data_IF_917584345696
#
_entry.id   IF_917584345696
#
_cell.length_a   1.000
_cell.length_b   1.000
_cell.length_c   1.000
_cell.angle_alpha   90.00
_cell.angle_beta   90.00
_cell.angle_gamma   90.00
#
_symmetry.space_group_name_H-M   'P 1'
#
loop_
_entity.id
_entity.type
_entity.pdbx_description
1 polymer ?
#
# COMPACT_ATOMS: atom_id res chain seq x y z
N UNK A 1 -12.94 16.52 -22.38
CA UNK A 1 -13.88 16.68 -20.95
C UNK A 1 -13.33 15.94 -20.03
N UNK A 2 -12.54 16.92 -19.08
CA UNK A 2 -12.23 16.26 -17.58
C UNK A 2 -13.40 15.59 -17.04
N UNK A 3 -13.05 14.26 -16.42
CA UNK A 3 -14.07 13.79 -15.52
C UNK A 3 -13.97 13.92 -14.04
N UNK A 4 -14.84 14.11 -13.59
CA UNK A 4 -15.03 15.36 -12.42
C UNK A 4 -14.07 14.35 -11.67
N UNK A 5 -13.61 14.87 -10.74
CA UNK A 5 -12.76 14.58 -9.42
C UNK A 5 -12.97 13.74 -8.71
N UNK A 6 -14.50 14.02 -8.20
CA UNK A 6 -15.36 12.70 -7.84
C UNK A 6 -15.16 11.25 -8.26
N UNK A 7 -15.44 11.02 -9.06
CA UNK A 7 -15.16 9.50 -9.51
C UNK A 7 -13.87 9.10 -9.26
N UNK A 8 -12.30 9.67 -9.58
CA UNK A 8 -11.48 9.20 -9.20
C UNK A 8 -11.41 9.08 -7.80
N UNK A 9 -11.98 9.80 -6.95
CA UNK A 9 -11.56 9.69 -5.37
C UNK A 9 -12.84 8.75 -4.56
N UNK A 10 -13.84 8.31 -5.46
CA UNK A 10 -14.64 7.33 -5.28
C UNK A 10 -13.74 6.08 -5.56
N UNK A 11 -13.24 5.99 -6.61
CA UNK A 11 -13.05 4.75 -7.00
C UNK A 11 -11.36 4.60 -5.96
N UNK A 12 -10.78 5.43 -5.85
CA UNK A 12 -9.27 5.13 -5.07
C UNK A 12 -9.38 5.37 -3.69
N UNK A 13 -10.87 5.80 -3.32
CA UNK A 13 -11.24 5.42 -1.52
C UNK A 13 -11.51 3.87 -1.56
N UNK A 14 -12.41 3.44 -2.30
CA UNK A 14 -13.52 1.63 -2.50
C UNK A 14 -11.78 1.20 -2.31
N UNK A 15 -11.35 1.31 -3.35
CA UNK A 15 -9.59 0.63 -2.78
C UNK A 15 -8.72 0.73 -1.91
N UNK A 16 -8.62 1.87 -1.51
CA UNK A 16 -7.68 2.10 -0.92
C UNK A 16 -8.05 1.86 1.09
N UNK A 17 -9.12 1.56 0.93
CA UNK A 17 -9.91 1.87 2.62
C UNK A 17 -9.16 0.78 2.91
N UNK A 18 -8.78 -0.45 2.93
CA UNK A 18 -8.16 -1.81 3.56
C UNK A 18 -7.37 -1.13 4.14
N UNK A 19 -6.15 -0.15 3.81
CA UNK A 19 -4.85 0.17 4.04
C UNK A 19 -5.15 0.81 5.25
N UNK A 20 -6.06 1.53 5.72
CA UNK A 20 -6.51 2.49 6.88
C UNK A 20 -7.62 1.38 7.23
N UNK A 21 -8.62 0.51 7.59
CA UNK A 21 -9.20 0.48 8.20
C UNK A 21 -8.39 -1.35 8.72
N UNK A 22 -7.39 -2.32 8.25
CA UNK A 22 -6.54 -3.02 8.97
C UNK A 22 -6.22 -2.50 10.12
N UNK A 23 -5.21 -1.90 10.25
CA UNK A 23 -4.34 -0.98 11.04
C UNK A 23 -5.13 -0.67 12.32
N UNK A 24 -5.99 0.03 11.94
CA UNK A 24 -7.27 0.74 12.95
C UNK A 24 -7.79 0.06 13.67
N UNK A 25 -8.48 -1.41 12.92
CA UNK A 25 -9.14 -2.12 13.40
C UNK A 25 -8.06 -3.26 14.32
N UNK A 26 -6.57 -3.50 13.75
CA UNK A 26 -6.17 -4.00 14.81
C UNK A 26 -5.45 -3.29 16.09
N UNK A 27 -5.62 -1.95 16.04
CA UNK A 27 -4.66 -1.32 17.18
C UNK A 27 -6.18 -0.47 18.00
N UNK A 28 -7.54 -1.38 17.59
CA UNK A 28 -8.74 -0.91 18.49
C UNK A 28 -8.87 -2.14 19.27
N UNK A 29 -8.37 -3.46 18.70
CA UNK A 29 -8.67 -4.67 19.15
C UNK A 29 -7.44 -4.46 20.39
N UNK A 30 -6.46 -4.04 20.62
CA UNK A 30 -5.16 -4.23 21.63
C UNK A 30 -5.50 -3.20 22.37
N UNK A 31 -6.19 -2.27 22.13
CA UNK A 31 -6.61 -1.00 23.03
C UNK A 31 -7.27 -1.79 24.36
N UNK A 32 -6.37 -0.94 25.18
CA UNK A 32 -6.77 -1.79 26.64
C UNK A 32 -8.43 -1.26 27.38
N UNK A 33 -9.31 -1.59 27.93
CA UNK A 33 -10.57 -1.21 27.82
C UNK A 33 -10.78 -0.11 29.32
N UNK A 34 -9.30 -0.28 30.29
CA UNK A 34 -9.53 0.24 31.37
C UNK A 34 -9.30 2.10 30.96
N UNK A 35 -8.42 2.26 30.43
CA UNK A 35 -8.92 3.93 30.14
C UNK A 35 -10.16 3.83 29.31
N UNK A 36 -11.01 3.85 28.75
CA UNK A 36 -12.31 3.96 28.11
C UNK A 36 -13.51 3.58 29.41
N UNK A 37 -13.30 3.08 30.38
CA UNK A 37 -13.46 2.32 31.58
C UNK A 37 -13.66 3.34 32.59
N UNK A 38 -12.46 4.15 33.20
CA UNK A 38 -12.16 5.25 33.86
C UNK A 38 -12.25 6.35 33.44
N UNK A 39 -12.36 6.51 32.25
CA UNK A 39 -13.28 8.27 31.67
C UNK A 39 -15.05 7.99 31.96
N UNK A 40 -15.60 6.62 31.58
CA UNK A 40 -16.84 6.41 32.01
C UNK A 40 -17.08 6.67 33.06
N UNK A 41 -16.27 6.23 33.97
CA UNK A 41 -16.34 6.52 35.81
C UNK A 41 -16.54 7.69 36.46
N UNK A 42 -15.28 8.85 35.16
CA UNK A 42 -15.51 10.20 35.48
C UNK A 42 -16.51 10.58 34.92
N UNK A 43 -17.55 9.86 34.64
CA UNK A 43 -19.02 10.37 34.25
C UNK A 43 -18.45 10.96 32.62
N UNK A 44 -17.59 10.99 31.94
CA UNK A 44 -17.66 11.35 30.47
C UNK A 44 -18.24 10.23 29.75
N UNK A 45 -19.61 11.07 28.79
CA UNK A 45 -20.32 10.93 28.14
C UNK A 45 -19.20 9.64 26.51
N UNK A 46 -20.02 8.72 26.05
CA UNK A 46 -19.39 7.80 24.96
C UNK A 46 -19.19 9.04 24.03
N UNK A 47 -19.21 9.76 23.64
CA UNK A 47 -18.98 10.30 22.39
C UNK A 47 -17.49 11.21 23.05
N UNK A 48 -17.20 12.09 23.89
CA UNK A 48 -16.61 11.94 24.58
C UNK A 48 -15.31 11.66 24.86
N UNK A 49 -15.81 10.07 25.53
CA UNK A 49 -14.60 8.47 25.85
C UNK A 49 -13.78 8.92 24.71
N UNK A 50 -14.44 8.51 23.07
CA UNK A 50 -14.53 8.56 22.11
C UNK A 50 -13.48 9.22 21.39
N UNK A 51 -13.97 11.03 21.42
CA UNK A 51 -12.67 11.65 20.98
C UNK A 51 -11.66 12.23 21.85
N UNK A 52 -11.74 11.99 23.53
CA UNK A 52 -10.54 12.32 23.90
C UNK A 52 -9.82 10.88 24.66
N UNK A 53 -10.21 9.80 24.45
CA UNK A 53 -9.40 8.51 24.64
C UNK A 53 -9.09 7.47 23.53
N UNK A 54 -10.11 7.10 23.00
CA UNK A 54 -9.86 6.00 21.57
C UNK A 54 -9.74 6.65 20.24
N UNK A 55 -10.33 8.04 19.94
CA UNK A 55 -9.73 9.04 18.85
C UNK A 55 -8.23 9.07 18.55
N UNK A 56 -7.29 9.50 20.15
CA UNK A 56 -6.14 9.46 20.18
C UNK A 56 -5.09 8.68 20.08
N UNK A 57 -5.96 7.40 20.82
CA UNK A 57 -5.25 6.34 20.96
C UNK A 57 -4.85 5.32 19.51
N UNK A 58 -5.66 5.43 18.50
CA UNK A 58 -5.68 5.02 17.48
C UNK A 58 -5.50 5.75 16.32
N UNK A 59 -5.15 7.35 16.93
CA UNK A 59 -4.66 8.14 15.41
C UNK A 59 -3.26 7.76 14.81
N UNK A 60 -2.56 6.75 15.42
CA UNK A 60 -1.28 7.03 15.08
C UNK A 60 -1.39 5.92 14.02
N UNK A 61 -2.32 4.67 14.24
CA UNK A 61 -2.49 3.36 13.53
C UNK A 61 -3.57 4.12 11.86
N UNK A 62 -4.31 5.36 11.93
CA UNK A 62 -5.06 5.88 11.40
C UNK A 62 -4.02 6.58 10.36
N UNK A 63 -2.86 7.16 10.58
CA UNK A 63 -1.67 8.26 10.09
C UNK A 63 -0.88 7.27 9.27
N UNK A 64 -0.42 6.07 9.80
CA UNK A 64 0.21 5.18 9.09
C UNK A 64 -0.20 4.68 8.19
N UNK A 65 -2.26 4.00 8.23
CA UNK A 65 -2.44 4.06 6.94
C UNK A 65 -2.53 4.87 6.22
N UNK A 66 -3.16 6.17 7.13
CA UNK A 66 -3.27 7.41 5.72
C UNK A 66 -2.45 8.03 5.00
N UNK A 67 -1.31 7.51 5.41
CA UNK A 67 -0.13 7.19 4.63
C UNK A 67 0.39 6.64 3.12
N UNK A 68 -0.05 5.63 3.57
CA UNK A 68 0.12 4.41 2.79
C UNK A 68 -1.12 4.64 1.42
N UNK A 69 -2.22 5.09 2.07
CA UNK A 69 -3.23 5.80 1.14
C UNK A 69 -2.68 6.61 0.66
N UNK A 70 -2.06 7.74 0.89
CA UNK A 70 -1.85 9.22 0.30
C UNK A 70 -0.63 8.78 -0.45
N UNK A 71 0.03 7.77 -0.53
CA UNK A 71 1.70 7.54 -1.45
C UNK A 71 0.98 6.68 -2.40
N UNK A 72 -0.14 5.86 -1.95
CA UNK A 72 -0.80 4.77 -3.19
C UNK A 72 -1.23 5.73 -4.23
N UNK A 73 -2.32 6.59 -3.56
CA UNK A 73 -2.53 8.09 -4.24
C UNK A 73 -1.85 8.84 -5.26
N UNK A 74 -0.70 8.92 -4.89
CA UNK A 74 0.33 9.91 -5.71
C UNK A 74 0.82 9.25 -6.62
N UNK A 75 0.37 7.79 -6.70
CA UNK A 75 1.73 7.07 -7.40
C UNK A 75 1.00 6.46 -8.52
N UNK A 76 -1.11 6.44 -8.31
CA UNK A 76 -1.97 5.73 -8.95
C UNK A 76 -1.63 6.29 -10.79
N UNK A 77 -1.16 5.30 -11.17
CA UNK A 77 -1.12 6.18 -12.70
C UNK A 77 -2.56 5.08 -13.58
N UNK A 78 -3.05 4.64 -13.27
CA UNK A 78 -3.76 2.97 -14.40
C UNK A 78 -5.45 3.92 -13.68
N UNK A 79 -6.15 4.17 -12.27
CA UNK A 79 -7.35 4.71 -12.91
C UNK A 79 -7.69 5.92 -12.92
N UNK A 80 -6.64 6.84 -12.82
CA UNK A 80 -6.80 8.43 -12.97
C UNK A 80 -6.01 8.74 -15.04
N UNK A 81 -5.33 7.42 -15.44
CA UNK A 81 -5.12 7.56 -16.71
C UNK A 81 -6.37 7.09 -17.70
N UNK A 82 -7.29 6.41 -16.75
CA UNK A 82 -8.61 5.83 -17.66
C UNK A 82 -9.45 6.76 -17.61
N UNK A 83 -9.65 7.00 -16.43
CA UNK A 83 -10.37 8.64 -16.11
C UNK A 83 -9.86 9.80 -16.73
N UNK A 84 -8.76 9.76 -17.51
CA UNK A 84 -8.18 11.23 -17.84
C UNK A 84 -8.35 12.14 -17.41
N UNK A 85 -7.90 11.52 -15.45
CA UNK A 85 -7.24 13.16 -14.86
C UNK A 85 -5.96 13.37 -15.23
N UNK A 86 -5.64 14.57 -14.65
CA UNK A 86 -4.05 15.13 -15.31
C UNK A 86 -3.64 15.18 -13.78
N UNK A 87 -2.10 13.92 -13.64
CA UNK A 87 -1.77 13.61 -12.13
C UNK A 87 -0.30 14.16 -12.98
N UNK A 88 0.79 13.87 -11.99
CA UNK A 88 2.27 13.80 -11.98
C UNK A 88 2.81 12.81 -12.63
N UNK A 89 1.68 11.63 -12.43
CA UNK A 89 2.18 10.39 -12.76
C UNK A 89 1.87 10.16 -14.59
N UNK A 90 0.66 10.76 -14.56
CA UNK A 90 0.06 10.90 -15.91
C UNK A 90 1.33 11.87 -17.00
N UNK A 91 1.88 13.26 -16.38
CA UNK A 91 2.87 13.84 -17.12
C UNK A 91 4.19 13.14 -17.51
N UNK A 92 4.74 12.85 -16.77
CA UNK A 92 5.73 11.61 -16.57
C UNK A 92 5.49 10.79 -17.64
N UNK A 93 4.57 9.43 -17.52
CA UNK A 93 3.78 9.23 -18.89
C UNK A 93 3.97 9.66 -19.84
N UNK A 94 3.15 10.41 -20.12
CA UNK A 94 2.97 11.24 -21.37
C UNK A 94 4.15 11.75 -21.60
N UNK A 95 5.13 12.70 -21.41
CA UNK A 95 6.35 13.23 -21.92
C UNK A 95 7.75 12.30 -21.99
N UNK A 96 7.50 11.21 -21.39
CA UNK A 96 8.36 10.14 -21.18
C UNK A 96 9.97 10.21 -22.77
N UNK A 97 8.83 10.56 -23.48
CA UNK A 97 9.69 9.90 -25.52
C UNK A 97 10.27 11.69 -25.87
N UNK A 98 9.12 12.24 -25.57
CA UNK A 98 8.79 13.49 -26.52
C UNK A 98 9.62 14.87 -25.91
N UNK A 99 9.52 14.87 -24.43
CA UNK A 99 10.02 16.17 -23.90
C UNK A 99 10.90 15.72 -22.54
N UNK A 100 11.64 14.77 -22.65
CA UNK A 100 12.38 14.42 -21.33
C UNK A 100 12.97 14.83 -20.27
N UNK A 101 13.07 16.74 -20.70
CA UNK A 101 13.11 17.52 -19.07
C UNK A 101 12.07 17.79 -18.36
N UNK A 102 10.97 18.13 -18.90
CA UNK A 102 9.73 17.66 -18.50
C UNK A 102 9.57 16.63 -17.61
N UNK A 103 9.13 15.39 -18.54
CA UNK A 103 9.43 13.94 -17.45
C UNK A 103 10.11 14.06 -16.44
N UNK A 104 11.55 14.72 -16.51
CA UNK A 104 12.59 14.49 -15.21
C UNK A 104 12.27 15.35 -14.48
N UNK A 105 11.68 16.71 -14.21
CA UNK A 105 11.31 17.50 -13.43
C UNK A 105 9.75 17.00 -12.57
N UNK A 106 8.84 16.32 -13.38
CA UNK A 106 7.73 16.27 -12.83
C UNK A 106 8.21 14.66 -12.01
N UNK A 107 8.84 14.05 -12.34
CA UNK A 107 9.31 12.74 -11.49
C UNK A 107 10.11 13.25 -10.52
N UNK A 108 10.64 14.33 -10.50
CA UNK A 108 11.45 14.63 -9.33
C UNK A 108 10.71 15.28 -8.20
N UNK A 109 9.94 16.36 -8.75
CA UNK A 109 8.47 16.55 -7.98
C UNK A 109 7.95 15.59 -7.10
N UNK A 110 7.27 14.60 -8.03
CA UNK A 110 6.68 13.69 -7.67
C UNK A 110 7.55 13.01 -6.18
N UNK A 111 8.29 12.38 -6.43
CA UNK A 111 9.62 12.16 -5.46
C UNK A 111 9.78 13.20 -4.15
N UNK A 112 9.87 14.31 -4.38
CA UNK A 112 9.84 15.35 -3.12
C UNK A 112 8.74 15.32 -2.70
N UNK A 113 7.44 15.08 -3.06
CA UNK A 113 6.67 15.12 -2.30
C UNK A 113 6.24 14.13 -1.65
N UNK A 114 6.20 12.89 -2.22
CA UNK A 114 6.43 11.37 -1.61
C UNK A 114 7.08 11.47 -0.39
N UNK A 115 8.54 11.84 -0.12
CA UNK A 115 9.53 12.37 1.24
C UNK A 115 8.93 12.91 1.94
N UNK A 116 8.47 14.03 1.21
CA UNK A 116 7.93 14.95 2.41
C UNK A 116 6.80 14.51 3.00
N UNK A 117 5.93 13.56 2.72
CA UNK A 117 4.72 12.79 3.41
C UNK A 117 4.75 12.41 4.14
N UNK A 118 6.36 11.32 3.57
CA UNK A 118 7.07 10.26 4.82
C UNK A 118 7.41 10.94 5.92
N UNK A 119 8.56 12.03 6.03
CA UNK A 119 8.88 12.86 6.69
C UNK A 119 8.10 13.54 7.69
N UNK A 120 6.64 14.14 7.15
CA UNK A 120 5.63 14.91 8.19
C UNK A 120 4.99 13.74 8.77
N UNK A 121 4.73 12.69 8.44
CA UNK A 121 3.93 11.53 8.71
C UNK A 121 4.85 11.18 10.28
N UNK A 122 6.33 10.90 10.08
CA UNK A 122 7.53 10.32 10.71
C UNK A 122 7.49 11.50 11.54
N UNK A 123 7.07 12.64 11.42
CA UNK A 123 7.27 13.68 11.96
C UNK A 123 6.21 13.69 13.62
N UNK A 124 4.89 13.18 12.79
CA UNK A 124 3.81 13.35 13.95
C UNK A 124 3.51 11.95 14.33
N UNK A 125 4.16 11.29 13.76
CA UNK A 125 3.97 9.93 14.46
C UNK A 125 4.65 10.02 16.04
N UNK A 126 6.33 10.50 15.69
CA UNK A 126 7.10 10.69 16.82
C UNK A 126 6.77 11.60 17.67
N UNK A 127 5.51 12.41 17.86
CA UNK A 127 5.36 13.49 18.29
C UNK A 127 3.88 12.92 19.91
N UNK A 128 2.98 12.10 18.63
CA UNK A 128 2.30 10.72 19.52
C UNK A 128 2.42 10.03 20.03
N UNK A 129 4.31 9.58 19.82
CA UNK A 129 4.23 8.07 20.22
C UNK A 129 4.39 7.81 21.68
N UNK A 130 4.02 9.01 22.83
CA UNK A 130 3.80 9.29 24.28
C UNK A 130 2.65 8.92 24.72
N UNK A 131 1.44 9.15 23.64
CA UNK A 131 0.23 8.89 24.57
C UNK A 131 -0.65 8.24 24.77
N UNK A 132 -0.32 6.84 24.26
CA UNK A 132 -1.27 5.30 24.74
C UNK A 132 -0.94 4.11 24.32
N UNK A 133 0.11 3.69 25.15
CA UNK A 133 1.08 2.82 25.33
C UNK A 133 0.21 1.62 25.54
N UNK A 134 -0.26 1.31 26.51
CA UNK A 134 -0.56 0.00 27.14
C UNK A 134 -2.02 -0.52 26.25
N UNK A 135 -1.35 -2.17 25.69
CA UNK A 135 -2.22 -2.88 25.46
C UNK A 135 -2.61 -4.46 25.94
N UNK A 136 -4.00 -4.49 25.77
CA UNK A 136 -4.41 -5.83 26.64
C UNK A 136 -5.08 -6.92 25.65
N UNK A 137 -4.77 -8.40 26.47
CA UNK A 137 -6.02 -9.23 25.65
C UNK A 137 -7.21 -9.51 26.22
N UNK A 138 -7.49 -8.51 26.83
CA UNK A 138 -8.93 -8.41 27.15
C UNK A 138 -9.97 -8.12 26.13
N UNK A 139 -10.75 -8.94 25.70
CA UNK A 139 -11.63 -8.48 24.57
C UNK A 139 -12.75 -7.52 24.64
N UNK A 140 -12.32 -6.65 24.10
CA UNK A 140 -13.20 -4.95 23.98
C UNK A 140 -14.47 -5.12 24.25
N UNK A 141 -15.42 -4.70 25.14
CA UNK A 141 -16.88 -4.80 25.26
C UNK A 141 -17.43 -4.35 24.23
N UNK A 142 -18.57 -5.38 23.54
CA UNK A 142 -19.39 -4.86 22.57
C UNK A 142 -20.26 -4.05 22.34
N UNK A 143 -20.32 -3.12 22.01
CA UNK A 143 -21.44 -1.93 22.24
C UNK A 143 -22.48 -2.38 21.23
N UNK A 144 -23.98 -2.45 21.95
CA UNK A 144 -25.31 -2.64 21.38
C UNK A 144 -25.36 -1.67 20.39
N UNK A 145 -25.51 -1.94 19.43
CA UNK A 145 -26.38 -0.98 18.27
C UNK A 145 -27.50 -0.58 18.66
N UNK A 146 -28.04 -1.95 19.08
CA UNK A 146 -29.91 -1.93 18.93
C UNK A 146 -30.41 -2.42 17.70
N UNK A 147 -31.05 -1.45 17.22
CA UNK A 147 -31.82 -1.55 15.78
C UNK A 147 -31.13 -1.03 14.63
N UNK A 148 -30.23 -0.24 15.30
CA UNK A 148 -28.70 0.73 13.94
C UNK A 148 -28.04 -0.61 13.04
N UNK A 149 -28.23 -1.81 14.20
CA UNK A 149 -27.16 -2.72 13.62
C UNK A 149 -27.47 -3.06 12.02
N UNK A 150 -28.89 -3.10 11.54
CA UNK A 150 -29.34 -3.44 10.66
C UNK A 150 -28.74 -2.71 9.32
N UNK A 151 -29.25 -0.72 9.71
CA UNK A 151 -28.72 -0.07 8.73
C UNK A 151 -27.01 0.03 8.72
N UNK A 152 -26.02 0.08 9.49
CA UNK A 152 -24.88 -0.42 9.72
C UNK A 152 -24.29 -1.72 9.13
N UNK A 153 -25.26 -2.78 9.37
CA UNK A 153 -24.52 -4.14 8.21
C UNK A 153 -24.87 -3.48 6.88
N UNK A 154 -26.35 -3.34 6.95
CA UNK A 154 -26.41 -2.85 4.91
C UNK A 154 -25.56 -2.13 4.89
N UNK A 155 -24.73 -1.06 5.30
CA UNK A 155 -24.20 -0.18 4.45
C UNK A 155 -22.83 -0.96 4.42
N UNK A 156 -22.60 -1.28 5.43
CA UNK A 156 -21.41 -2.53 5.21
C UNK A 156 -21.00 -3.31 3.92
N UNK A 157 -22.49 -3.97 4.31
CA UNK A 157 -22.16 -5.04 3.21
C UNK A 157 -22.23 -4.32 1.75
N UNK A 158 -23.56 -3.54 1.95
CA UNK A 158 -23.12 -2.31 0.35
C UNK A 158 -22.19 -2.02 0.00
N UNK A 159 -21.15 -1.45 0.68
CA UNK A 159 -20.07 -0.93 0.69
C UNK A 159 -18.42 -2.25 0.58
N UNK A 160 -19.08 -3.32 0.36
CA UNK A 160 -18.01 -4.47 0.33
C UNK A 160 -18.73 -5.20 -1.35
N UNK A 161 -19.68 -4.92 -0.83
CA UNK A 161 -20.04 -5.68 -2.86
C UNK A 161 -19.90 -4.62 -3.27
N UNK A 162 -19.88 -3.10 -3.50
CA UNK A 162 -19.71 -2.41 -4.65
C UNK A 162 -17.73 -2.33 -4.32
N UNK A 163 -17.03 -2.54 -3.04
CA UNK A 163 -15.99 -2.77 -3.33
C UNK A 163 -15.29 -3.96 -4.36
N UNK A 164 -16.11 -4.80 -3.70
CA UNK A 164 -15.63 -6.09 -4.86
C UNK A 164 -16.29 -6.59 -5.84
N UNK A 165 -17.69 -6.08 -5.96
CA UNK A 165 -18.16 -6.97 -7.26
C UNK A 165 -18.43 -5.93 -8.46
N UNK A 166 -18.05 -4.56 -8.26
CA UNK A 166 -17.65 -3.35 -8.89
C UNK A 166 -16.01 -3.62 -9.76
N UNK A 167 -15.67 -4.13 -9.09
CA UNK A 167 -14.52 -4.41 -10.23
C UNK A 167 -14.07 -5.68 -10.53
N UNK A 168 -15.18 -6.27 -10.43
CA UNK A 168 -14.88 -7.88 -10.56
C UNK A 168 -15.80 -7.99 -11.82
N UNK A 169 -17.04 -7.61 -11.89
CA UNK A 169 -17.68 -7.44 -13.04
C UNK A 169 -17.60 -6.61 -14.06
N UNK A 170 -16.41 -5.38 -13.63
CA UNK A 170 -15.52 -4.91 -14.97
C UNK A 170 -14.90 -5.03 -15.88
N UNK A 171 -14.06 -6.55 -14.82
CA UNK A 171 -13.08 -7.10 -15.17
C UNK A 171 -13.56 -8.19 -16.21
N UNK A 172 -14.93 -8.78 -15.60
CA UNK A 172 -15.50 -9.80 -16.48
C UNK A 172 -16.08 -9.25 -17.58
N UNK A 173 -17.02 -8.24 -17.65
CA UNK A 173 -17.22 -7.78 -18.59
C UNK A 173 -15.87 -7.12 -20.15
N UNK A 174 -15.29 -6.64 -19.63
CA UNK A 174 -13.86 -6.43 -20.31
C UNK A 174 -13.40 -7.92 -20.83
N UNK A 175 -12.80 -8.71 -19.80
CA UNK A 175 -12.67 -10.06 -20.35
C UNK A 175 -13.19 -11.07 -21.66
N UNK A 176 -15.24 -11.09 -21.50
CA UNK A 176 -15.89 -10.98 -22.05
C UNK A 176 -16.69 -10.77 -23.51
N UNK A 177 -16.08 -9.07 -23.35
CA UNK A 177 -15.64 -8.58 -24.70
C UNK A 177 -14.63 -8.75 -25.51
N UNK A 178 -13.44 -9.09 -24.63
CA UNK A 178 -12.27 -9.61 -25.29
C UNK A 178 -12.30 -10.63 -26.20
N UNK A 179 -12.60 -12.11 -25.22
CA UNK A 179 -12.70 -13.12 -25.80
C UNK A 179 -14.07 -13.22 -26.78
N UNK A 180 -14.96 -12.48 -27.06
CA UNK A 180 -16.30 -12.70 -27.74
C UNK A 180 -15.67 -12.32 -29.52
N UNK A 181 -14.74 -11.12 -29.14
CA UNK A 181 -14.12 -10.64 -30.70
C UNK A 181 -12.81 -10.95 -30.89
N UNK A 182 -12.27 -11.77 -31.12
CA UNK A 182 -11.20 -12.78 -31.48
C UNK A 182 -10.73 -12.37 -32.84
N UNK A 183 -9.26 -11.97 -33.14
CA UNK A 183 -8.44 -11.16 -33.76
C UNK A 183 -8.72 -9.43 -33.84
N UNK A 184 -9.64 -9.01 -32.85
CA UNK A 184 -8.83 -7.55 -31.92
C UNK A 184 -7.70 -7.20 -31.74
N UNK A 185 -6.76 -6.54 -32.43
CA UNK A 185 -5.33 -6.10 -31.77
C UNK A 185 -5.76 -4.67 -30.90
N UNK A 186 -5.05 -4.90 -29.80
CA UNK A 186 -4.58 -3.87 -28.36
C UNK A 186 -3.40 -4.10 -28.68
N UNK A 187 -2.78 -2.74 -29.46
CA UNK A 187 -1.20 -2.54 -29.27
C UNK A 187 -0.61 -3.58 -30.19
N UNK A 188 0.76 -4.42 -30.28
CA UNK A 188 1.12 -5.49 -30.67
C UNK A 188 0.68 -7.11 -30.13
N UNK A 189 -0.18 -6.86 -29.50
CA UNK A 189 -1.01 -8.26 -28.88
C UNK A 189 -2.07 -8.62 -29.80
N UNK A 190 -2.26 -9.46 -30.51
CA UNK A 190 -3.64 -10.59 -30.89
C UNK A 190 -4.32 -10.67 -29.44
N UNK A 191 -5.55 -10.19 -29.59
CA UNK A 191 -6.06 -11.47 -28.34
C UNK A 191 -7.06 -12.26 -29.01
N UNK A 192 -5.95 -13.05 -29.13
CA UNK A 192 -6.41 -14.61 -29.35
C UNK A 192 -5.77 -15.36 -27.95
N UNK A 193 -5.66 -17.26 -28.28
CA UNK A 193 -6.06 -18.09 -27.67
C UNK A 193 -4.38 -17.85 -27.38
N UNK A 194 -3.66 -18.42 -28.28
CA UNK A 194 -2.26 -18.06 -28.13
C UNK A 194 -1.30 -16.49 -27.15
N UNK A 195 -1.65 -15.69 -27.72
CA UNK A 195 -1.37 -14.44 -26.94
C UNK A 195 -1.60 -14.51 -25.60
N UNK A 196 -2.45 -14.77 -25.09
CA UNK A 196 -3.31 -14.94 -23.84
C UNK A 196 -2.40 -16.08 -23.08
N UNK A 197 -2.57 -17.14 -23.68
CA UNK A 197 -1.84 -17.89 -23.08
C UNK A 197 -0.20 -17.64 -22.92
N UNK A 198 0.65 -16.82 -23.76
CA UNK A 198 1.95 -16.65 -23.93
C UNK A 198 2.27 -15.73 -22.84
N UNK A 199 1.44 -15.14 -22.21
CA UNK A 199 1.62 -13.42 -21.54
C UNK A 199 0.98 -14.15 -20.30
N UNK A 200 0.02 -15.36 -20.37
CA UNK A 200 -0.16 -15.79 -18.78
C UNK A 200 1.33 -16.71 -18.35
N UNK A 201 1.99 -17.47 -19.51
CA UNK A 201 2.98 -18.06 -19.17
C UNK A 201 4.29 -17.12 -18.25
N UNK A 202 4.40 -16.02 -19.21
CA UNK A 202 5.47 -15.09 -19.38
C UNK A 202 5.22 -14.45 -17.80
N UNK A 203 4.10 -13.84 -17.52
CA UNK A 203 4.02 -13.66 -16.18
C UNK A 203 4.03 -14.30 -14.77
N UNK A 204 3.63 -15.69 -15.13
CA UNK A 204 3.94 -16.75 -14.24
C UNK A 204 5.71 -17.14 -13.77
N UNK A 205 6.45 -17.10 -15.08
CA UNK A 205 7.55 -17.39 -15.30
C UNK A 205 8.62 -16.11 -14.60
N UNK A 206 8.19 -14.49 -14.97
CA UNK A 206 8.76 -13.24 -14.23
C UNK A 206 8.00 -13.79 -12.66
N UNK A 207 7.18 -14.35 -12.33
CA UNK A 207 6.93 -14.12 -10.83
C UNK A 207 7.86 -15.35 -10.38
N UNK A 208 7.55 -16.55 -10.62
CA UNK A 208 8.69 -17.62 -9.99
C UNK A 208 10.01 -17.31 -9.96
N UNK A 209 10.37 -16.40 -11.13
CA UNK A 209 12.10 -15.70 -11.12
C UNK A 209 12.35 -14.83 -9.98
N UNK A 210 11.49 -13.70 -9.70
CA UNK A 210 11.35 -13.12 -8.76
C UNK A 210 11.16 -13.49 -7.34
N UNK A 211 10.18 -14.38 -7.41
CA UNK A 211 10.22 -15.31 -6.05
C UNK A 211 11.13 -16.07 -5.76
N UNK A 212 11.61 -16.68 -6.54
CA UNK A 212 13.34 -17.68 -6.56
C UNK A 212 14.30 -16.59 -6.10
N UNK A 213 14.37 -15.61 -6.51
CA UNK A 213 15.81 -14.60 -6.53
C UNK A 213 15.63 -14.02 -5.00
N UNK A 214 14.19 -13.78 -4.62
CA UNK A 214 13.45 -12.86 -3.34
C UNK A 214 13.84 -14.25 -2.55
N UNK A 215 13.57 -14.79 -2.29
CA UNK A 215 13.86 -16.35 -1.33
C UNK A 215 15.87 -16.42 -1.06
N UNK A 216 16.01 -16.81 -2.01
CA UNK A 216 17.64 -16.62 -2.12
C UNK A 216 18.00 -15.82 -1.47
N UNK A 217 18.04 -13.92 -2.02
CA UNK A 217 18.57 -12.94 -1.18
C UNK A 217 18.02 -12.48 0.66
N UNK A 218 16.83 -13.11 0.49
CA UNK A 218 16.29 -13.16 2.04
C UNK A 218 16.29 -14.02 2.97
N UNK A 219 16.16 -15.43 2.90
CA UNK A 219 16.48 -16.68 3.52
C UNK A 219 17.99 -16.22 4.39
N UNK A 220 18.66 -15.85 3.72
CA UNK A 220 20.48 -16.04 4.20
C UNK A 220 20.52 -14.82 5.04
N UNK A 221 19.79 -13.47 4.71
CA UNK A 221 19.75 -12.40 6.08
C UNK A 221 18.75 -12.86 7.07
N UNK A 222 17.88 -13.66 6.63
CA UNK A 222 16.85 -13.99 8.03
C UNK A 222 17.49 -14.34 8.94
N UNK A 223 18.12 -16.07 8.30
CA UNK A 223 19.46 -16.54 8.96
C UNK A 223 20.29 -16.12 9.84
N UNK A 224 21.04 -14.98 9.26
CA UNK A 224 22.12 -14.21 10.29
C UNK A 224 21.66 -13.81 11.03
N UNK A 225 20.03 -12.75 10.69
CA UNK A 225 19.44 -12.29 12.11
C UNK A 225 19.49 -12.93 13.35
N UNK A 226 19.24 -13.92 12.96
CA UNK A 226 18.60 -14.99 13.51
C UNK A 226 19.82 -15.78 14.67
N UNK A 227 20.57 -16.51 13.96
CA UNK A 227 22.25 -16.81 14.64
C UNK A 227 23.42 -16.08 15.18
N UNK A 228 23.64 -15.17 14.28
CA UNK A 228 24.60 -13.99 14.46
C UNK A 228 24.37 -12.74 14.47
N UNK A 229 23.74 -12.28 15.73
CA UNK A 229 23.61 -10.77 15.55
C UNK A 229 25.04 -10.34 15.64
N UNK A 230 25.65 -9.63 14.65
CA UNK A 230 26.43 -8.58 14.34
C UNK A 230 26.05 -7.33 13.82
N UNK A 231 26.56 -6.55 13.84
CA UNK A 231 26.55 -4.89 13.10
C UNK A 231 26.23 -4.89 11.93
N UNK A 232 26.59 -5.79 10.83
CA UNK A 232 26.39 -5.63 9.42
C UNK A 232 24.80 -6.27 9.25
N UNK A 233 24.76 -7.38 10.12
CA UNK A 233 23.60 -7.93 10.32
C UNK A 233 22.25 -6.96 10.55
N UNK A 234 22.45 -6.00 11.42
CA UNK A 234 21.86 -4.75 12.19
C UNK A 234 21.64 -3.67 11.12
N UNK A 235 22.68 -3.28 10.41
CA UNK A 235 22.72 -2.60 9.53
C UNK A 235 21.60 -3.14 7.80
N UNK A 236 21.78 -4.60 7.51
CA UNK A 236 21.17 -4.80 6.65
C UNK A 236 19.58 -4.86 7.00
N UNK A 237 19.35 -5.19 8.04
CA UNK A 237 18.22 -5.27 8.25
C UNK A 237 17.40 -4.29 8.53
N UNK A 238 18.11 -3.11 9.19
CA UNK A 238 17.79 -1.84 8.85
C UNK A 238 17.11 -1.51 7.66
N UNK A 239 18.30 -1.06 6.87
CA UNK A 239 17.82 -1.29 5.33
C UNK A 239 16.95 -1.87 4.48
N UNK A 240 16.73 -3.20 5.03
CA UNK A 240 15.25 -3.96 4.82
C UNK A 240 14.18 -3.43 5.29
N UNK A 241 14.06 -3.32 6.56
CA UNK A 241 12.96 -2.78 7.56
C UNK A 241 12.38 -1.46 6.74
N UNK A 242 13.43 -0.33 6.40
CA UNK A 242 13.27 1.13 6.15
C UNK A 242 12.61 1.20 4.78
N UNK A 243 12.89 -0.02 3.71
CA UNK A 243 12.55 -0.71 2.79
C UNK A 243 10.58 -0.90 2.70
N UNK A 244 10.23 -1.60 4.01
CA UNK A 244 9.06 -1.91 4.49
C UNK A 244 8.37 -0.35 4.65
N UNK A 245 8.71 0.44 5.22
CA UNK A 245 8.26 1.52 5.65
C UNK A 245 8.09 2.58 4.56
N UNK A 246 8.56 2.24 3.54
CA UNK A 246 7.94 2.95 2.08
C UNK A 246 7.04 1.96 1.32
N UNK A 247 5.96 2.93 0.91
CA UNK A 247 5.28 2.20 -0.20
C UNK A 247 5.89 1.35 -1.23
N UNK A 248 5.38 1.09 -2.07
CA UNK A 248 6.33 0.05 -3.38
C UNK A 248 6.26 0.44 -4.16
N UNK A 249 5.57 1.60 -4.31
CA UNK A 249 5.50 2.51 -5.54
C UNK A 249 6.77 3.87 -5.57
N UNK A 250 7.13 4.60 -3.99
CA UNK A 250 7.79 5.08 -4.22
C UNK A 250 9.48 4.18 -4.22
N UNK A 251 9.13 3.33 -4.31
CA UNK A 251 10.43 2.03 -4.38
C UNK A 251 10.43 2.15 -5.96
N UNK A 252 9.57 1.84 -6.63
CA UNK A 252 9.29 1.87 -7.76
C UNK A 252 9.65 3.23 -8.82
N UNK A 253 9.15 3.87 -8.26
CA UNK A 253 9.77 5.66 -8.91
C UNK A 253 11.17 5.85 -9.01
N UNK A 254 11.72 5.75 -7.34
CA UNK A 254 13.17 5.82 -7.09
C UNK A 254 13.79 4.75 -7.96
N UNK A 255 13.29 3.67 -8.11
CA UNK A 255 14.36 2.79 -9.83
C UNK A 255 14.11 3.18 -10.11
N UNK A 256 13.14 3.50 -11.73
CA UNK A 256 12.50 4.18 -12.45
C UNK A 256 13.39 5.36 -13.21
N UNK A 257 13.78 6.22 -11.86
CA UNK A 257 14.25 7.73 -11.69
C UNK A 257 15.37 7.31 -11.86
N UNK A 258 16.49 6.09 -10.40
CA UNK A 258 17.91 5.75 -10.61
C UNK A 258 18.18 5.44 -12.57
N UNK A 259 17.35 4.14 -12.94
CA UNK A 259 17.45 3.76 -14.10
C UNK A 259 17.34 4.92 -15.43
N UNK A 260 16.81 5.66 -15.53
CA UNK A 260 16.95 6.82 -16.16
C UNK A 260 17.32 7.50 -16.14
N UNK A 261 18.18 8.03 -15.04
CA UNK A 261 18.89 9.17 -14.47
C UNK A 261 20.79 9.12 -14.60
N UNK A 262 21.21 7.81 -14.13
CA UNK A 262 22.42 7.03 -14.35
C UNK A 262 22.83 6.30 -15.57
N UNK A 263 23.55 6.85 -16.10
CA UNK A 263 24.03 6.71 -17.47
C UNK A 263 24.23 5.14 -17.91
N UNK A 264 24.41 4.34 -16.76
CA UNK A 264 24.76 3.10 -16.77
C UNK A 264 23.96 2.32 -16.38
N UNK A 265 22.52 2.99 -15.70
CA UNK A 265 21.27 2.23 -14.97
C UNK A 265 20.37 2.24 -16.41
N UNK A 266 20.42 3.10 -17.66
CA UNK A 266 19.55 3.59 -18.37
C UNK A 266 19.40 2.16 -19.39
N UNK A 267 20.39 1.60 -19.61
CA UNK A 267 20.63 0.05 -20.25
C UNK A 267 19.68 -0.96 -19.04
N UNK A 268 19.28 -0.77 -18.24
CA UNK A 268 18.15 -1.40 -17.27
C UNK A 268 16.96 -1.16 -17.20
N UNK A 269 16.82 -0.01 -17.58
CA UNK A 269 15.32 0.41 -17.45
C UNK A 269 14.75 -0.27 -18.74
N UNK A 270 13.09 -1.06 -18.25
CA UNK A 270 12.29 -1.68 -18.79
C UNK A 270 12.73 -2.70 -19.07
N UNK A 271 14.11 -3.45 -18.41
CA UNK A 271 14.35 -4.73 -18.32
C UNK A 271 13.55 -5.87 -16.91
N UNK A 272 13.53 -7.08 -17.47
CA UNK A 272 13.55 -7.76 -16.22
C UNK A 272 14.37 -8.01 -15.20
N UNK A 273 15.88 -7.64 -14.96
CA UNK A 273 16.53 -7.46 -13.70
C UNK A 273 16.14 -6.23 -13.22
N UNK A 274 15.55 -4.93 -13.39
CA UNK A 274 15.32 -3.75 -12.48
C UNK A 274 13.69 -3.84 -12.08
N UNK A 275 13.12 -5.45 -12.40
CA UNK A 275 11.76 -5.48 -12.05
C UNK A 275 12.29 -6.27 -11.39
N UNK A 276 12.95 -7.31 -11.24
CA UNK A 276 13.24 -8.56 -10.18
C UNK A 276 13.65 -7.50 -8.87
N UNK A 277 14.71 -6.71 -9.45
CA UNK A 277 15.01 -5.91 -8.19
C UNK A 277 14.21 -5.28 -7.13
N UNK A 278 13.43 -4.76 -8.07
CA UNK A 278 12.13 -3.72 -7.86
C UNK A 278 10.92 -4.79 -6.84
N UNK A 279 11.08 -5.83 -6.97
CA UNK A 279 10.29 -7.00 -6.50
C UNK A 279 10.93 -7.58 -5.18
N UNK A 280 11.98 -8.11 -5.46
CA UNK A 280 12.98 -7.95 -3.74
C UNK A 280 13.28 -6.92 -2.93
N UNK A 281 13.13 -5.92 -3.42
CA UNK A 281 13.14 -4.50 -2.54
C UNK A 281 11.58 -4.65 -1.71
N UNK A 282 10.31 -4.90 -2.82
CA UNK A 282 8.80 -4.64 -2.24
C UNK A 282 8.99 -6.08 -1.45
N UNK A 283 8.91 -7.13 -1.68
CA UNK A 283 8.48 -8.58 -0.71
C UNK A 283 9.34 -8.71 0.18
N UNK A 284 11.08 -8.75 0.09
CA UNK A 284 11.61 -8.79 1.21
C UNK A 284 11.56 -8.52 2.43
N UNK A 285 10.86 -7.60 2.47
CA UNK A 285 10.81 -6.37 3.42
C UNK A 285 9.45 -6.63 4.31
N UNK A 286 8.73 -7.66 3.85
CA UNK A 286 7.63 -7.87 4.65
C UNK A 286 7.61 -8.72 5.62
N UNK A 287 8.58 -9.27 6.65
CA UNK A 287 8.83 -9.96 7.68
C UNK A 287 9.80 -9.41 8.74
N UNK A 288 9.90 -7.82 8.43
CA UNK A 288 10.88 -7.20 9.78
C UNK A 288 9.98 -6.99 11.42
N UNK A 289 9.23 -7.87 11.78
CA UNK A 289 9.11 -7.77 12.94
C UNK A 289 10.29 -9.62 13.63
N UNK A 290 10.67 -8.74 14.50
CA UNK A 290 11.71 -10.44 14.97
C UNK A 290 10.32 -10.56 16.02
N UNK A 291 9.81 -11.77 16.04
CA UNK A 291 8.99 -12.23 17.50
C UNK A 291 10.10 -12.03 17.95
N UNK A 292 9.14 -11.95 19.58
CA UNK A 292 9.86 -11.53 20.61
C UNK A 292 9.82 -12.77 21.15
N UNK A 293 10.94 -13.35 21.86
CA UNK A 293 10.47 -14.24 22.40
C UNK A 293 10.45 -14.17 23.96
N UNK A 294 9.18 -15.29 23.86
CA UNK A 294 8.64 -15.16 25.07
C UNK A 294 9.77 -15.17 25.90
N UNK A 295 10.10 -14.48 27.00
CA UNK A 295 11.06 -14.51 28.41
C UNK A 295 10.03 -15.05 29.00
N UNK A 296 10.63 -16.42 28.98
CA UNK A 296 10.10 -17.43 30.24
C UNK A 296 10.73 -16.51 31.33
N UNK A 297 9.00 -16.31 32.15
CA UNK A 297 9.14 -15.87 33.41
C UNK A 297 9.78 -17.02 34.48
#
# INVERSE_FOLDING_TARGET
MSVPCPAAWGVLTLFTYPYVYLPTRARLRHLDPAYEEAARVLGRRPAAVFATVTLPAILPAVSAGGLLVCLYTLSDFGAVELLRYETLTRSIYANRLFDRPTSVTHGLLLGIVAVGVVMVERWLARRRAGGFAATSDRPPPLASLGWWRWPVCAAVVAFLLLALVAPLATLGYWAGRGIANPGRRVGAFALDGGGIATSAASTVAVSAVAATVTVLVMLPLAWLLVRRPSRSASASNLLVTAGFALPGIVVALALVFWALQVPFAEAVYQTLPLLVVGYVLLFGARRGRPWAPFRRV
#
